data_IF_960336035366
#
_entry.id   IF_960336035366
#
_cell.length_a   1.000
_cell.length_b   1.000
_cell.length_c   1.000
_cell.angle_alpha   90.00
_cell.angle_beta   90.00
_cell.angle_gamma   90.00
#
_symmetry.space_group_name_H-M   'P 1'
#
loop_
_entity.id
_entity.type
_entity.pdbx_description
1 polymer ?
#
# COMPACT_ATOMS: atom_id res chain seq x y z
N UNK A 1 -41.34 0.31 -54.73
CA UNK A 1 -40.32 0.28 -54.16
C UNK A 1 -39.74 -1.09 -53.94
N UNK A 2 -38.48 -1.41 -54.50
CA UNK A 2 -38.51 -2.49 -54.87
C UNK A 2 -37.72 -3.24 -53.28
N UNK A 3 -37.46 -4.19 -53.10
CA UNK A 3 -36.95 -4.92 -51.58
C UNK A 3 -35.60 -4.71 -51.32
N UNK A 4 -35.00 -4.29 -52.78
CA UNK A 4 -33.04 -4.18 -52.55
C UNK A 4 -33.48 -2.83 -52.47
N UNK A 5 -34.26 -1.68 -52.60
CA UNK A 5 -34.56 -0.09 -52.65
C UNK A 5 -34.34 -0.07 -50.73
N UNK A 6 -35.52 -0.60 -50.00
CA UNK A 6 -35.83 -1.09 -48.85
C UNK A 6 -34.40 -1.29 -47.85
N UNK A 7 -33.62 -2.50 -48.19
CA UNK A 7 -32.63 -2.75 -47.70
C UNK A 7 -31.62 -1.87 -47.47
N UNK A 8 -31.31 -1.20 -48.87
CA UNK A 8 -30.36 -0.04 -48.64
C UNK A 8 -30.91 1.29 -48.08
N UNK A 9 -31.82 1.61 -47.20
CA UNK A 9 -32.59 2.94 -46.92
C UNK A 9 -32.36 2.27 -45.69
N UNK A 10 -32.35 0.98 -45.16
CA UNK A 10 -32.55 0.28 -43.89
C UNK A 10 -30.87 -0.16 -43.36
N UNK A 11 -30.09 -0.06 -44.32
CA UNK A 11 -28.63 -0.13 -44.59
C UNK A 11 -27.91 0.94 -43.71
N UNK A 12 -28.33 2.46 -44.57
CA UNK A 12 -27.99 3.71 -44.39
C UNK A 12 -28.43 4.01 -43.20
N UNK A 13 -29.82 3.55 -42.64
CA UNK A 13 -30.42 4.38 -41.30
C UNK A 13 -29.57 3.80 -40.23
N UNK A 14 -29.23 2.11 -39.78
CA UNK A 14 -28.80 1.69 -38.81
C UNK A 14 -27.57 2.13 -38.87
N UNK A 15 -26.64 2.32 -40.20
CA UNK A 15 -25.51 2.99 -40.39
C UNK A 15 -25.55 4.24 -39.89
N UNK A 16 -26.41 4.75 -39.76
CA UNK A 16 -26.06 6.55 -39.14
C UNK A 16 -26.23 6.08 -37.40
N UNK A 17 -27.44 5.50 -37.10
CA UNK A 17 -27.36 4.94 -35.47
C UNK A 17 -26.43 4.32 -34.82
N UNK A 18 -25.58 3.33 -35.57
CA UNK A 18 -24.53 2.53 -35.07
C UNK A 18 -23.43 3.94 -34.93
N UNK A 19 -23.22 4.62 -35.88
CA UNK A 19 -22.30 5.94 -35.61
C UNK A 19 -22.76 6.87 -34.60
N UNK A 20 -23.52 6.94 -34.39
CA UNK A 20 -24.10 8.11 -33.36
C UNK A 20 -24.56 7.35 -31.69
N UNK A 21 -24.99 6.58 -31.76
CA UNK A 21 -24.41 5.26 -30.70
C UNK A 21 -23.14 5.44 -30.63
N UNK A 22 -21.91 5.16 -30.82
CA UNK A 22 -20.86 5.71 -30.81
C UNK A 22 -20.10 6.62 -30.48
N UNK A 23 -20.35 7.64 -31.21
CA UNK A 23 -20.18 8.99 -30.75
C UNK A 23 -20.91 9.68 -29.36
N UNK A 24 -21.91 8.64 -28.87
CA UNK A 24 -22.59 9.24 -28.07
C UNK A 24 -21.99 8.51 -26.92
N UNK A 25 -21.36 7.15 -26.93
CA UNK A 25 -20.78 6.02 -26.16
C UNK A 25 -19.35 6.79 -25.95
N UNK A 26 -18.39 7.16 -26.92
CA UNK A 26 -17.61 7.91 -26.81
C UNK A 26 -17.13 9.09 -25.99
N UNK A 27 -18.42 9.88 -25.79
CA UNK A 27 -18.92 11.06 -25.45
C UNK A 27 -19.04 10.66 -23.74
N UNK A 28 -19.59 10.09 -23.13
CA UNK A 28 -19.62 9.24 -21.92
C UNK A 28 -18.73 8.62 -21.30
N UNK A 29 -17.96 8.16 -21.89
CA UNK A 29 -16.39 7.52 -21.75
C UNK A 29 -15.65 8.67 -21.10
N UNK A 30 -15.27 9.46 -22.29
CA UNK A 30 -14.48 11.20 -22.08
C UNK A 30 -15.20 11.73 -20.82
N UNK A 31 -16.29 11.89 -20.60
CA UNK A 31 -16.86 12.12 -19.19
C UNK A 31 -16.68 11.64 -17.81
N UNK A 32 -17.05 10.70 -17.89
CA UNK A 32 -16.58 9.26 -17.30
C UNK A 32 -14.92 9.51 -16.54
N UNK A 33 -14.11 9.63 -17.72
CA UNK A 33 -12.66 9.87 -17.48
C UNK A 33 -12.59 11.19 -16.70
N UNK A 34 -13.01 12.24 -17.05
CA UNK A 34 -12.79 13.75 -16.91
C UNK A 34 -13.45 13.59 -15.07
N UNK A 35 -14.42 12.96 -15.60
CA UNK A 35 -15.19 13.10 -13.70
C UNK A 35 -13.93 12.60 -12.69
N UNK A 36 -13.24 11.47 -13.03
CA UNK A 36 -11.59 10.96 -12.11
C UNK A 36 -11.06 11.84 -12.35
N UNK A 37 -10.88 12.84 -13.02
CA UNK A 37 -9.68 13.60 -13.27
C UNK A 37 -10.02 15.16 -12.67
N UNK A 38 -10.85 15.07 -12.37
CA UNK A 38 -11.34 16.59 -11.54
C UNK A 38 -12.09 16.15 -10.11
N UNK A 39 -11.67 14.96 -9.70
CA UNK A 39 -12.15 14.43 -8.48
C UNK A 39 -11.58 15.10 -7.27
N UNK A 40 -12.12 15.31 -6.38
CA UNK A 40 -11.77 15.85 -5.11
C UNK A 40 -11.01 15.04 -3.98
N UNK A 41 -10.46 15.21 -2.90
CA UNK A 41 -10.25 14.58 -2.07
C UNK A 41 -11.92 14.41 -0.60
N UNK A 42 -12.10 13.34 -0.32
CA UNK A 42 -13.47 13.40 0.70
C UNK A 42 -13.06 14.37 1.70
N UNK A 43 -13.75 15.38 2.27
CA UNK A 43 -13.74 16.35 3.42
C UNK A 43 -14.15 15.20 4.70
N UNK A 44 -13.58 13.82 4.53
CA UNK A 44 -14.05 13.03 5.96
C UNK A 44 -13.03 12.97 7.14
N UNK A 45 -13.27 12.53 8.06
CA UNK A 45 -12.37 12.41 9.01
C UNK A 45 -11.27 11.11 8.12
N UNK A 46 -11.44 10.69 7.72
CA UNK A 46 -10.40 9.42 6.79
C UNK A 46 -11.09 9.19 5.52
N UNK A 47 -9.62 9.19 4.37
CA UNK A 47 -10.28 9.36 3.00
C UNK A 47 -11.32 8.58 2.54
N UNK A 48 -10.97 6.67 3.25
CA UNK A 48 -11.63 5.94 2.89
C UNK A 48 -11.27 5.15 0.98
N UNK A 49 -12.13 4.43 0.84
CA UNK A 49 -11.98 4.10 -1.13
C UNK A 49 -13.07 5.52 -1.41
N UNK A 50 -12.16 5.99 -2.94
CA UNK A 50 -12.73 6.79 -3.45
C UNK A 50 -13.87 6.31 -4.74
N UNK A 51 -14.90 7.03 -4.12
CA UNK A 51 -16.02 6.98 -5.09
C UNK A 51 -15.95 6.44 -6.69
N UNK A 52 -15.02 6.77 -7.35
CA UNK A 52 -14.85 6.32 -8.31
C UNK A 52 -14.55 4.99 -8.67
N UNK A 53 -13.63 4.48 -7.32
CA UNK A 53 -13.43 2.99 -8.07
C UNK A 53 -14.59 1.93 -7.71
N UNK A 54 -15.32 2.25 -6.61
CA UNK A 54 -16.43 1.58 -6.29
C UNK A 54 -17.84 1.70 -7.59
N UNK A 55 -17.76 2.92 -8.48
CA UNK A 55 -18.64 3.16 -9.20
C UNK A 55 -18.00 2.71 -10.43
N UNK A 56 -16.61 2.48 -10.69
CA UNK A 56 -16.21 1.43 -11.66
C UNK A 56 -16.86 -0.14 -11.56
N UNK A 57 -16.39 -0.98 -10.76
CA UNK A 57 -17.59 -1.93 -10.60
C UNK A 57 -19.03 -2.12 -10.83
N UNK A 58 -19.52 -1.36 -10.80
CA UNK A 58 -20.95 -1.88 -11.58
C UNK A 58 -21.30 -1.37 -13.13
N UNK A 59 -19.89 -0.09 -13.37
CA UNK A 59 -20.43 0.33 -14.62
C UNK A 59 -19.26 -0.91 -15.51
N UNK A 60 -18.09 -1.63 -15.03
CA UNK A 60 -17.69 -2.65 -15.63
C UNK A 60 -18.75 -3.95 -16.30
N UNK A 61 -19.24 -4.33 -15.03
CA UNK A 61 -20.09 -4.78 -14.94
C UNK A 61 -21.74 -5.06 -16.08
N UNK A 62 -21.86 -4.01 -16.15
CA UNK A 62 -22.71 -3.26 -17.12
C UNK A 62 -22.15 -3.52 -18.69
N UNK A 63 -20.78 -2.78 -18.74
CA UNK A 63 -20.33 -2.68 -20.32
C UNK A 63 -19.61 -4.18 -20.43
N UNK A 64 -19.65 -5.01 -19.58
CA UNK A 64 -19.02 -6.72 -19.92
C UNK A 64 -20.11 -7.55 -20.10
N UNK A 65 -21.70 -7.43 -19.69
CA UNK A 65 -22.82 -7.67 -20.24
C UNK A 65 -23.29 -7.48 -21.62
N UNK A 66 -23.15 -5.93 -21.81
CA UNK A 66 -23.28 -5.28 -23.45
C UNK A 66 -22.81 -5.91 -24.29
N UNK A 67 -21.20 -5.64 -23.92
CA UNK A 67 -19.88 -5.91 -25.22
C UNK A 67 -19.72 -7.55 -25.17
N UNK A 68 -20.54 -8.61 -24.85
CA UNK A 68 -20.50 -9.85 -24.49
C UNK A 68 -20.09 -10.50 -26.13
N UNK A 69 -18.93 -10.87 -26.82
CA UNK A 69 -19.01 -11.08 -28.30
C UNK A 69 -19.48 -10.13 -28.91
N UNK A 70 -19.34 -8.74 -29.00
CA UNK A 70 -19.08 -7.44 -29.86
C UNK A 70 -18.04 -7.36 -30.14
N UNK A 71 -18.08 -7.21 -31.97
CA UNK A 71 -16.86 -7.14 -32.68
C UNK A 71 -16.62 -5.67 -32.23
N UNK A 72 -17.63 -4.70 -31.54
CA UNK A 72 -16.70 -3.42 -30.80
C UNK A 72 -16.28 -3.72 -29.61
N UNK A 73 -15.61 -4.94 -28.95
CA UNK A 73 -14.71 -5.00 -27.82
C UNK A 73 -13.25 -4.19 -27.81
N UNK A 74 -12.80 -4.06 -28.86
CA UNK A 74 -11.59 -3.29 -29.06
C UNK A 74 -12.02 -1.77 -28.33
N UNK A 75 -12.96 -1.23 -28.91
CA UNK A 75 -12.87 -0.04 -28.12
C UNK A 75 -13.24 0.31 -26.84
N UNK A 76 -13.87 -0.85 -26.08
CA UNK A 76 -14.51 -0.52 -24.75
C UNK A 76 -13.16 -0.71 -24.46
N UNK A 77 -12.49 -1.68 -24.40
CA UNK A 77 -10.88 -2.57 -23.92
C UNK A 77 -9.90 -1.38 -24.20
N UNK A 78 -10.04 -0.73 -25.12
CA UNK A 78 -9.35 1.00 -25.06
C UNK A 78 -9.60 2.04 -23.91
N UNK A 79 -10.92 2.03 -23.70
CA UNK A 79 -12.11 3.02 -23.07
C UNK A 79 -11.91 2.49 -21.39
N UNK A 80 -11.20 1.10 -20.96
CA UNK A 80 -10.90 0.31 -19.98
C UNK A 80 -9.68 1.54 -19.35
N UNK A 81 -8.28 0.88 -20.10
CA UNK A 81 -7.35 1.30 -19.79
C UNK A 81 -7.03 2.89 -19.41
N UNK A 82 -7.84 4.01 -20.28
CA UNK A 82 -7.77 5.09 -19.89
C UNK A 82 -8.79 5.94 -18.69
N UNK A 83 -9.68 4.51 -18.08
CA UNK A 83 -10.40 4.96 -16.94
C UNK A 83 -9.23 4.77 -16.07
N UNK A 84 -8.93 3.22 -16.49
CA UNK A 84 -8.33 2.74 -14.84
C UNK A 84 -6.93 3.83 -14.54
N UNK A 85 -6.25 4.42 -15.67
CA UNK A 85 -5.20 4.90 -15.58
C UNK A 85 -5.48 6.26 -14.93
N UNK A 86 -6.50 7.23 -15.43
CA UNK A 86 -7.15 8.13 -14.73
C UNK A 86 -7.60 7.87 -12.89
N UNK A 87 -7.69 6.56 -12.96
CA UNK A 87 -7.99 6.43 -11.71
C UNK A 87 -6.44 6.01 -10.76
N UNK A 88 -5.49 5.87 -11.53
CA UNK A 88 -4.36 5.39 -10.96
C UNK A 88 -3.61 7.02 -10.10
N UNK A 89 -3.83 8.01 -11.18
CA UNK A 89 -3.37 9.02 -11.08
C UNK A 89 -4.42 9.92 -10.43
N UNK A 90 -4.99 9.71 -10.06
CA UNK A 90 -6.29 10.76 -9.36
C UNK A 90 -6.10 10.14 -7.93
N UNK A 91 -5.97 8.56 -7.50
CA UNK A 91 -4.99 8.38 -6.56
C UNK A 91 -3.55 8.49 -5.86
N UNK A 92 -3.05 8.57 -6.58
CA UNK A 92 -1.44 9.41 -6.49
C UNK A 92 -1.77 10.60 -6.13
N UNK A 93 -2.80 11.76 -6.95
CA UNK A 93 -3.01 12.74 -6.69
C UNK A 93 -3.71 13.53 -5.23
N UNK A 94 -5.00 12.31 -4.82
CA UNK A 94 -5.90 12.76 -3.82
C UNK A 94 -4.93 12.29 -2.84
N UNK A 95 -4.25 11.39 -2.53
CA UNK A 95 -3.23 11.04 -1.48
C UNK A 95 -2.38 12.16 -1.03
N UNK A 96 -2.09 13.27 -1.79
CA UNK A 96 -1.27 14.14 -1.56
C UNK A 96 -2.36 15.53 -1.07
N UNK A 97 -3.74 15.48 -1.44
CA UNK A 97 -4.41 16.33 -1.22
C UNK A 97 -5.39 16.09 0.21
N UNK A 98 -5.25 14.93 1.03
CA UNK A 98 -5.84 14.35 2.14
C UNK A 98 -5.71 14.98 2.99
N UNK A 99 -5.74 16.22 4.01
CA UNK A 99 -5.00 16.71 4.88
C UNK A 99 -5.12 15.42 6.45
N UNK A 100 -5.84 14.86 6.73
CA UNK A 100 -5.93 14.13 7.97
C UNK A 100 -5.76 12.65 7.59
N UNK A 101 -5.43 12.07 6.61
CA UNK A 101 -5.30 10.40 6.46
C UNK A 101 -4.09 10.21 5.86
N UNK A 102 -2.92 9.81 6.07
CA UNK A 102 -1.36 9.43 5.64
C UNK A 102 -1.76 9.49 4.09
N UNK A 103 -1.19 9.85 3.25
CA UNK A 103 -0.93 9.71 1.96
C UNK A 103 -0.52 8.39 1.42
N UNK A 104 0.22 7.41 2.30
CA UNK A 104 0.75 5.76 1.82
C UNK A 104 -0.69 5.64 2.47
N UNK A 105 -1.94 5.39 3.57
CA UNK A 105 -2.92 4.86 3.79
C UNK A 105 -3.54 4.94 2.51
N UNK A 106 -4.21 6.16 1.99
CA UNK A 106 -4.69 6.76 0.97
C UNK A 106 -4.82 5.51 -0.55
N UNK A 107 -2.98 5.67 -0.76
CA UNK A 107 -3.07 4.85 -2.10
C UNK A 107 -2.60 3.09 -1.13
N UNK A 108 -2.55 2.78 0.15
CA UNK A 108 -2.52 1.55 0.21
C UNK A 108 -3.67 0.63 0.00
N UNK A 109 -4.91 1.87 0.58
CA UNK A 109 -6.49 0.76 0.82
C UNK A 109 -6.81 1.38 -0.60
N UNK A 110 -6.63 2.24 -1.41
CA UNK A 110 -7.21 2.60 -3.05
C UNK A 110 -7.11 1.21 -3.48
N UNK A 111 -5.54 1.34 -3.48
CA UNK A 111 -4.74 -0.28 -4.48
C UNK A 111 -5.42 -1.02 -4.46
N UNK A 112 -5.48 -1.67 -3.24
CA UNK A 112 -5.87 -2.62 -2.39
C UNK A 112 -6.84 -3.30 -3.03
N UNK A 113 -7.97 -2.34 -2.96
CA UNK A 113 -9.46 -2.23 -3.67
C UNK A 113 -9.45 -2.19 -4.99
N UNK A 114 -8.75 -1.72 -5.93
CA UNK A 114 -8.59 -1.45 -7.54
C UNK A 114 -8.06 -2.67 -7.63
N UNK A 115 -7.12 -3.18 -6.84
CA UNK A 115 -6.09 -4.28 -6.95
C UNK A 115 -7.58 -5.66 -7.13
N UNK A 116 -8.35 -5.78 -6.01
CA UNK A 116 -8.88 -6.86 -5.48
C UNK A 116 -10.58 -7.10 -6.38
N UNK A 117 -10.67 -5.65 -6.70
CA UNK A 117 -11.81 -5.36 -8.16
C UNK A 117 -11.30 -5.81 -9.44
N UNK A 118 -10.42 -5.23 -10.04
CA UNK A 118 -9.80 -6.12 -11.02
C UNK A 118 -9.56 -7.36 -11.26
N UNK A 119 -9.38 -8.19 -10.22
CA UNK A 119 -9.01 -9.61 -9.91
C UNK A 119 -10.29 -10.43 -10.00
N UNK A 120 -10.90 -9.31 -9.24
CA UNK A 120 -12.54 -10.17 -9.57
C UNK A 120 -13.18 -9.92 -11.14
N UNK A 121 -13.16 -8.87 -11.68
CA UNK A 121 -13.70 -8.55 -12.73
C UNK A 121 -13.01 -9.91 -14.17
N UNK A 122 -11.87 -10.04 -14.17
CA UNK A 122 -10.80 -10.72 -14.91
C UNK A 122 -11.20 -10.31 -16.05
N UNK A 123 -10.88 -8.61 -16.62
CA UNK A 123 -11.08 -8.38 -17.90
C UNK A 123 -9.47 -8.61 -18.38
N UNK A 124 -9.42 -8.97 -19.60
CA UNK A 124 -8.14 -9.73 -19.46
C UNK A 124 -7.42 -8.00 -20.51
N UNK A 125 -7.73 -7.04 -20.52
CA UNK A 125 -7.21 -6.18 -21.29
C UNK A 125 -6.38 -4.67 -20.03
N UNK A 126 -7.19 -5.31 -18.59
CA UNK A 126 -6.84 -5.20 -17.42
C UNK A 126 -5.16 -5.83 -16.68
N UNK A 127 -5.36 -6.75 -17.24
CA UNK A 127 -3.94 -7.38 -16.12
C UNK A 127 -2.79 -6.68 -16.46
N UNK A 128 -2.73 -5.92 -17.31
CA UNK A 128 -1.18 -5.12 -16.84
C UNK A 128 -1.45 -4.01 -15.61
N UNK A 129 -2.83 -3.63 -15.19
CA UNK A 129 -3.25 -2.82 -14.13
C UNK A 129 -3.37 -3.02 -13.49
N UNK A 130 -3.89 -4.60 -13.23
CA UNK A 130 -3.92 -5.41 -12.40
C UNK A 130 -2.50 -5.86 -11.54
N UNK A 131 -1.91 -5.81 -12.53
CA UNK A 131 -0.29 -6.00 -11.96
C UNK A 131 0.31 -4.93 -10.86
N UNK A 132 -0.04 -3.99 -11.90
CA UNK A 132 0.52 -2.72 -11.54
C UNK A 132 -0.23 -2.13 -9.89
N UNK A 133 -1.34 -2.46 -9.86
CA UNK A 133 -2.52 -1.98 -8.53
C UNK A 133 -2.00 -2.64 -7.24
N UNK A 134 -1.28 -3.72 -7.56
CA UNK A 134 -0.72 -4.85 -6.66
C UNK A 134 0.40 -3.96 -5.97
N UNK A 135 1.63 -4.01 -7.31
CA UNK A 135 2.51 -3.47 -6.97
C UNK A 135 2.68 -2.41 -6.03
N UNK A 136 1.73 -1.20 -6.80
CA UNK A 136 1.31 0.23 -6.09
C UNK A 136 1.03 0.12 -4.16
N UNK A 137 0.26 -1.18 -4.16
CA UNK A 137 -0.49 -1.43 -2.79
C UNK A 137 0.81 -1.89 -2.25
N UNK A 138 1.72 -2.94 -2.80
CA UNK A 138 3.07 -3.53 -1.69
C UNK A 138 3.77 -2.37 -1.62
N UNK A 139 3.85 -1.36 -2.45
CA UNK A 139 4.96 -0.06 -2.40
C UNK A 139 4.69 0.90 -0.98
N UNK A 140 3.18 0.85 -1.24
CA UNK A 140 1.88 1.82 -0.08
C UNK A 140 2.31 1.40 1.33
N UNK A 141 2.15 -0.19 1.39
CA UNK A 141 2.12 -0.83 2.74
C UNK A 141 3.57 -0.42 3.18
N UNK A 142 4.69 -0.70 2.59
CA UNK A 142 6.15 -0.75 2.73
C UNK A 142 6.20 0.62 3.21
N UNK A 143 6.39 1.92 2.37
CA UNK A 143 6.49 3.16 2.80
C UNK A 143 5.55 3.39 4.56
N UNK A 144 3.97 2.87 4.52
CA UNK A 144 3.24 3.19 5.41
C UNK A 144 4.22 2.70 6.74
N UNK A 145 4.72 1.43 6.43
CA UNK A 145 5.79 0.34 8.02
C UNK A 145 6.92 1.62 7.78
N UNK A 146 7.67 1.55 7.05
CA UNK A 146 8.73 2.36 6.93
C UNK A 146 8.97 4.00 7.83
N UNK A 147 7.72 4.50 7.35
CA UNK A 147 7.20 6.02 7.83
C UNK A 147 6.81 5.89 9.53
N UNK A 148 5.54 4.95 9.47
CA UNK A 148 4.85 4.56 11.00
C UNK A 148 5.37 3.82 12.40
N UNK A 149 5.74 2.89 11.58
CA UNK A 149 6.79 2.05 12.51
C UNK A 149 7.71 2.77 13.14
N UNK A 150 8.64 3.36 12.24
CA UNK A 150 10.04 3.72 12.85
C UNK A 150 11.24 3.58 13.11
N UNK A 151 11.64 3.26 14.40
CA UNK A 151 12.75 3.18 14.92
C UNK A 151 12.18 2.45 16.79
N UNK A 152 11.62 1.59 16.86
CA UNK A 152 11.11 1.07 17.75
C UNK A 152 12.21 0.71 19.40
N UNK A 153 13.40 0.94 18.59
CA UNK A 153 14.89 0.82 19.47
C UNK A 153 15.43 2.11 18.80
N UNK A 154 15.12 3.44 19.19
CA UNK A 154 15.92 4.28 18.79
C UNK A 154 17.02 4.88 19.38
N UNK A 155 17.25 4.58 20.62
CA UNK A 155 18.79 4.76 21.36
C UNK A 155 19.37 3.64 20.72
N UNK A 156 18.94 2.59 20.71
CA UNK A 156 19.44 1.78 20.06
C UNK A 156 20.34 1.30 19.05
N UNK A 157 19.58 1.65 18.08
CA UNK A 157 19.53 2.05 16.98
C UNK A 157 20.61 3.38 16.54
N UNK A 158 20.97 4.34 17.22
CA UNK A 158 21.64 5.67 17.06
C UNK A 158 23.22 5.09 18.09
N UNK A 159 23.33 4.13 19.03
CA UNK A 159 24.40 3.59 19.50
C UNK A 159 24.97 2.56 18.08
N UNK A 160 24.41 2.08 17.11
CA UNK A 160 24.58 1.15 16.48
C UNK A 160 25.29 1.93 15.33
N UNK A 161 24.42 3.23 15.17
CA UNK A 161 25.29 4.04 14.01
C UNK A 161 26.34 4.47 14.08
N UNK A 162 26.57 5.12 15.22
CA UNK A 162 27.53 5.51 16.46
C UNK A 162 28.91 4.40 15.81
N UNK A 163 28.41 3.32 16.21
CA UNK A 163 29.29 2.14 15.78
C UNK A 163 30.20 2.05 14.26
N UNK A 164 28.52 1.92 13.49
CA UNK A 164 29.19 2.03 12.44
C UNK A 164 29.78 3.25 11.52
N UNK A 165 29.74 4.11 11.86
CA UNK A 165 30.30 5.60 11.85
C UNK A 165 31.91 5.53 12.35
N UNK A 166 32.69 4.89 13.42
CA UNK A 166 33.45 4.08 13.63
C UNK A 166 33.98 3.12 13.02
N UNK A 167 33.65 2.07 12.47
CA UNK A 167 33.94 1.12 11.72
C UNK A 167 34.23 2.14 10.12
N UNK A 168 33.46 2.68 9.78
CA UNK A 168 33.78 3.41 8.37
C UNK A 168 34.76 4.49 8.35
N UNK A 169 35.35 5.09 9.85
CA UNK A 169 36.63 5.50 10.04
C UNK A 169 38.06 4.59 10.29
N UNK A 170 37.74 3.68 10.79
CA UNK A 170 38.57 2.04 9.93
C UNK A 170 38.66 1.67 11.45
N UNK A 171 38.13 1.43 12.27
CA UNK A 171 38.12 0.88 13.78
C UNK A 171 37.46 -0.65 13.06
N UNK A 172 38.67 -1.72 13.24
CA UNK A 172 37.97 -2.81 13.31
C UNK A 172 36.58 -3.45 14.02
N UNK A 173 35.73 -4.18 13.63
CA UNK A 173 34.48 -4.23 14.34
C UNK A 173 34.87 -4.75 15.72
N UNK A 174 35.26 -5.74 16.03
CA UNK A 174 35.74 -6.62 16.80
C UNK A 174 36.13 -5.54 17.79
N UNK A 175 37.00 -4.86 17.88
CA UNK A 175 37.48 -3.54 18.61
C UNK A 175 37.11 -2.28 18.70
N UNK A 176 35.65 -2.26 18.28
CA UNK A 176 34.45 -1.22 18.62
C UNK A 176 34.16 -1.18 20.52
N UNK A 177 34.24 -2.55 20.65
CA UNK A 177 34.01 -2.53 22.17
C UNK A 177 35.32 -1.68 23.20
N UNK A 178 36.77 -1.70 22.68
CA UNK A 178 37.54 -0.43 23.38
C UNK A 178 37.28 0.73 23.25
N UNK A 179 36.26 1.40 22.74
CA UNK A 179 36.10 2.83 22.37
C UNK A 179 35.21 3.00 23.52
N UNK A 180 35.66 4.08 24.26
CA UNK A 180 35.19 4.56 25.57
C UNK A 180 33.17 4.90 25.27
N UNK A 181 32.97 5.40 24.40
CA UNK A 181 31.53 5.86 24.18
C UNK A 181 30.84 4.63 23.52
N UNK A 182 31.48 3.23 22.85
CA UNK A 182 30.61 2.29 22.83
C UNK A 182 31.16 0.83 23.29
N UNK A 183 31.69 1.13 24.68
CA UNK A 183 32.06 -0.11 25.34
C UNK A 183 30.91 -0.98 25.47
N UNK A 184 31.46 -2.23 25.95
CA UNK A 184 30.65 -2.96 26.28
C UNK A 184 29.77 -2.74 27.49
N UNK A 185 30.09 -1.85 28.42
CA UNK A 185 29.31 -1.63 29.73
C UNK A 185 27.66 -0.20 29.17
N UNK A 186 28.25 0.66 28.04
CA UNK A 186 27.68 1.68 27.46
C UNK A 186 26.63 0.78 26.77
N UNK A 187 26.88 -0.26 25.90
CA UNK A 187 25.91 -0.80 24.86
C UNK A 187 24.93 -1.79 26.07
N UNK A 188 25.56 -2.43 26.84
CA UNK A 188 24.42 -3.07 28.19
C UNK A 188 23.73 -2.03 28.60
N UNK A 189 24.05 -0.48 28.98
CA UNK A 189 23.21 0.46 29.47
C UNK A 189 21.86 0.69 28.91
N UNK A 190 21.83 1.05 27.33
CA UNK A 190 21.59 1.43 26.29
C UNK A 190 20.81 0.22 26.16
N UNK A 191 20.83 -0.76 25.71
CA UNK A 191 20.16 -2.40 26.17
C UNK A 191 18.45 -2.51 27.00
N UNK A 192 19.39 -1.86 28.62
CA UNK A 192 18.46 -1.82 29.61
C UNK A 192 17.28 -0.85 29.88
N UNK A 193 17.20 0.25 28.65
CA UNK A 193 16.74 1.15 28.64
C UNK A 193 15.35 0.57 28.04
N UNK A 194 15.35 -0.88 27.45
CA UNK A 194 14.17 -1.36 26.43
C UNK A 194 13.86 -2.71 26.99
N UNK A 195 13.21 -3.01 28.38
CA UNK A 195 12.35 -3.82 28.80
C UNK A 195 11.01 -4.24 28.08
N UNK A 196 11.03 -5.63 27.98
CA UNK A 196 10.48 -6.02 26.67
C UNK A 196 8.58 -5.49 27.38
N UNK A 197 8.62 -5.03 28.74
CA UNK A 197 7.33 -4.13 28.63
C UNK A 197 7.19 -3.09 28.41
N UNK A 198 8.71 -2.27 28.49
CA UNK A 198 8.42 -1.04 27.98
C UNK A 198 7.92 -0.93 25.96
N UNK A 199 8.58 -2.10 25.45
CA UNK A 199 9.04 -2.57 24.04
C UNK A 199 7.38 -2.87 23.98
N UNK A 200 6.45 -3.44 24.43
CA UNK A 200 5.32 -3.84 24.59
C UNK A 200 4.20 -2.37 24.27
N UNK A 201 4.52 -2.13 25.26
CA UNK A 201 3.52 -0.80 25.25
C UNK A 201 3.70 -0.04 24.39
N UNK A 202 5.18 0.71 23.85
CA UNK A 202 5.41 1.22 22.88
C UNK A 202 4.48 0.03 21.34
N UNK A 203 4.44 -0.87 21.26
CA UNK A 203 3.59 -1.67 20.27
C UNK A 203 2.30 -1.48 20.30
N UNK A 204 1.74 -1.54 21.66
CA UNK A 204 0.18 -1.49 21.91
C UNK A 204 -0.26 0.16 21.15
N UNK A 205 0.64 1.72 22.29
CA UNK A 205 0.76 3.23 21.02
C UNK A 205 0.71 2.54 19.35
N UNK A 206 1.56 2.12 19.66
CA UNK A 206 1.58 2.04 17.86
C UNK A 206 0.19 1.31 16.86
N UNK A 207 -0.50 0.25 17.30
CA UNK A 207 -1.27 -0.53 17.06
C UNK A 207 -2.52 0.18 17.25
N UNK A 208 -3.10 0.93 18.08
CA UNK A 208 -3.98 1.89 18.41
C UNK A 208 -4.14 3.17 17.26
N UNK A 209 -2.57 3.62 16.75
CA UNK A 209 -2.48 4.52 15.81
C UNK A 209 -2.76 4.34 14.93
N UNK A 210 -2.01 2.96 14.16
CA UNK A 210 -2.27 2.24 12.90
C UNK A 210 -3.91 1.95 12.35
N UNK A 211 -4.24 1.29 13.64
CA UNK A 211 -6.08 1.27 13.41
C UNK A 211 -7.26 2.77 14.03
N UNK A 212 -6.59 3.95 14.04
CA UNK A 212 -7.31 5.12 14.22
C UNK A 212 -6.45 6.06 12.82
N UNK A 213 -6.03 5.28 12.04
CA UNK A 213 -5.70 5.70 10.04
C UNK A 213 -6.57 5.16 9.28
N UNK A 214 -6.70 4.00 9.36
CA UNK A 214 -7.39 2.83 8.39
C UNK A 214 -8.75 2.76 8.49
N UNK A 215 -9.57 2.29 7.46
CA UNK A 215 -10.80 2.57 7.38
C UNK A 215 -11.50 1.19 7.54
N UNK A 216 -12.24 0.58 8.27
CA UNK A 216 -12.49 -0.59 8.28
C UNK A 216 -13.09 -1.32 7.06
N UNK A 217 -13.52 -0.82 6.13
CA UNK A 217 -13.64 -1.78 4.97
C UNK A 217 -13.31 -2.38 4.31
N UNK A 218 -11.64 -1.93 3.96
CA UNK A 218 -10.77 -3.29 3.67
C UNK A 218 -10.33 -4.06 4.52
N UNK A 219 -10.48 -3.98 6.09
CA UNK A 219 -9.82 -5.04 7.07
C UNK A 219 -8.42 -5.03 7.05
N UNK A 220 -7.85 -3.93 6.69
CA UNK A 220 -5.90 -4.25 6.10
C UNK A 220 -4.81 -3.94 7.47
N UNK A 221 -5.94 -3.93 8.87
CA UNK A 221 -5.12 -3.41 9.87
C UNK A 221 -4.31 -5.12 10.56
N UNK A 222 -5.12 -6.60 10.28
CA UNK A 222 -3.69 -7.60 10.45
C UNK A 222 -2.69 -7.45 9.36
N UNK A 223 -3.11 -7.11 7.87
CA UNK A 223 -2.14 -7.28 6.91
C UNK A 223 -0.59 -6.15 7.40
N UNK A 224 -1.20 -5.00 7.90
CA UNK A 224 0.07 -3.76 8.36
C UNK A 224 0.32 -4.02 9.65
N UNK A 225 -0.36 -4.48 10.23
CA UNK A 225 0.25 -5.15 12.42
C UNK A 225 1.17 -6.42 11.52
N UNK A 226 0.99 -7.44 11.00
CA UNK A 226 1.98 -8.82 10.18
C UNK A 226 3.00 -7.58 9.83
N UNK A 227 2.95 -6.74 8.73
CA UNK A 227 4.11 -6.23 8.12
C UNK A 227 4.99 -5.37 8.84
N UNK A 228 4.03 -4.98 9.71
CA UNK A 228 5.39 -4.08 11.01
C UNK A 228 5.67 -5.44 11.62
N UNK A 229 5.51 -6.86 12.18
CA UNK A 229 5.83 -7.47 12.76
C UNK A 229 7.16 -8.08 12.38
N UNK A 230 6.79 -8.19 10.76
CA UNK A 230 8.18 -8.79 10.32
C UNK A 230 9.22 -7.55 10.14
N UNK A 231 8.73 -6.60 10.06
CA UNK A 231 9.66 -5.74 10.10
C UNK A 231 10.46 -5.32 11.49
N UNK A 232 9.91 -5.39 12.29
CA UNK A 232 10.50 -5.30 13.74
C UNK A 232 11.78 -6.47 13.54
N UNK A 233 11.12 -7.67 13.21
CA UNK A 233 11.80 -9.17 13.33
C UNK A 233 12.97 -8.82 12.35
N UNK A 234 13.36 -8.28 11.69
CA UNK A 234 14.17 -7.54 10.81
C UNK A 234 15.35 -6.85 11.47
N UNK A 235 14.62 -5.83 12.12
CA UNK A 235 15.24 -4.99 12.69
C UNK A 235 16.22 -5.27 14.12
N UNK A 236 15.37 -6.20 14.52
CA UNK A 236 15.94 -6.78 16.03
C UNK A 236 16.95 -7.99 15.47
N UNK A 237 16.92 -9.03 14.28
CA UNK A 237 18.14 -9.60 13.66
C UNK A 237 19.35 -8.67 13.20
N UNK A 238 19.04 -7.69 12.64
CA UNK A 238 20.25 -6.55 12.44
C UNK A 238 21.04 -5.94 13.38
N UNK A 239 20.15 -5.81 14.62
CA UNK A 239 21.21 -5.63 15.45
C UNK A 239 21.67 -6.77 16.37
N UNK A 240 20.78 -8.15 16.43
CA UNK A 240 21.60 -9.10 17.00
C UNK A 240 23.12 -8.98 16.39
N UNK A 241 22.80 -9.80 15.03
CA UNK A 241 23.76 -9.68 14.29
C UNK A 241 25.24 -8.64 14.52
N UNK A 242 24.73 -7.04 14.46
CA UNK A 242 25.77 -6.35 14.92
C UNK A 242 26.19 -6.16 16.45
N UNK A 243 25.57 -6.99 17.26
CA UNK A 243 26.70 -7.29 18.65
C UNK A 243 27.32 -8.57 18.43
N UNK A 244 27.06 -9.38 17.68
CA UNK A 244 27.56 -10.47 17.45
C UNK A 244 29.12 -10.05 16.79
N UNK A 245 29.28 -9.61 15.86
CA UNK A 245 30.00 -9.11 15.30
C UNK A 245 30.91 -7.54 15.57
N UNK A 246 30.64 -6.80 16.33
CA UNK A 246 30.98 -5.68 17.32
C UNK A 246 31.68 -6.33 19.19
N UNK A 247 31.10 -7.29 19.15
CA UNK A 247 31.14 -7.30 20.77
C UNK A 247 30.99 -8.97 21.12
N UNK A 248 32.04 -9.42 20.19
CA UNK A 248 32.58 -10.80 20.39
C UNK A 248 32.96 -11.55 21.78
N UNK A 249 32.37 -12.95 22.18
CA UNK A 249 32.43 -13.33 22.92
C UNK A 249 31.74 -12.62 24.44
N UNK A 250 31.30 -11.22 24.13
CA UNK A 250 30.86 -10.74 25.33
C UNK A 250 29.07 -11.23 26.11
N UNK A 251 28.49 -12.24 25.35
CA UNK A 251 27.71 -12.64 25.99
C UNK A 251 26.20 -11.57 25.94
N UNK A 252 26.51 -10.55 25.28
CA UNK A 252 25.85 -9.27 25.28
C UNK A 252 24.76 -9.89 24.61
N UNK A 253 22.95 -9.96 25.06
CA UNK A 253 21.60 -10.33 24.13
C UNK A 253 20.82 -8.96 24.69
N UNK A 254 19.90 -9.12 23.55
CA UNK A 254 18.38 -8.18 24.18
C UNK A 254 17.93 -9.10 25.24
N UNK A 255 17.42 -7.92 26.27
CA UNK A 255 16.09 -8.57 27.20
C UNK A 255 14.84 -9.23 26.59
N UNK A 256 14.76 -9.24 25.37
CA UNK A 256 13.32 -9.83 24.87
C UNK A 256 13.99 -11.19 23.43
N UNK A 257 13.46 -11.72 23.13
CA UNK A 257 13.41 -12.67 21.93
C UNK A 257 12.63 -12.52 21.17
N UNK A 258 13.00 -13.05 19.80
CA UNK A 258 11.74 -13.18 18.82
C UNK A 258 10.62 -13.78 19.07
N UNK A 259 10.55 -14.81 20.21
CA UNK A 259 9.04 -15.25 20.35
C UNK A 259 8.59 -14.35 21.16
N UNK A 260 9.01 -13.57 22.52
CA UNK A 260 8.69 -12.35 22.61
C UNK A 260 7.82 -11.46 21.77
N UNK A 261 8.65 -11.10 20.76
CA UNK A 261 8.41 -10.43 19.96
C UNK A 261 6.99 -10.83 19.57
N UNK A 262 7.15 -12.10 19.02
CA UNK A 262 5.73 -12.77 18.24
C UNK A 262 4.54 -12.64 19.63
N UNK A 263 4.95 -12.93 20.56
CA UNK A 263 3.90 -13.03 21.49
C UNK A 263 3.17 -11.76 22.06
N UNK A 264 4.03 -10.47 22.33
CA UNK A 264 3.18 -9.03 21.93
C UNK A 264 2.69 -8.34 20.89
N UNK A 265 2.60 -8.96 19.50
CA UNK A 265 2.46 -8.65 18.36
C UNK A 265 0.86 -9.83 18.31
N UNK A 266 0.82 -10.87 18.84
CA UNK A 266 -0.11 -11.55 18.80
C UNK A 266 -1.09 -11.28 19.55
N UNK A 267 -0.69 -10.64 20.82
CA UNK A 267 -1.49 -11.05 22.41
C UNK A 267 -2.10 -8.89 22.17
N UNK A 268 -1.14 -7.90 21.37
CA UNK A 268 -2.17 -7.00 21.22
C UNK A 268 -3.19 -7.10 20.04
N UNK A 269 -2.98 -7.68 18.72
CA UNK A 269 -4.10 -8.59 17.79
C UNK A 269 -5.17 -8.68 18.88
N UNK A 270 -5.12 -9.94 19.57
CA UNK A 270 -6.26 -10.45 19.98
C UNK A 270 -6.53 -9.79 21.24
N UNK A 271 -6.09 -8.59 21.76
CA UNK A 271 -6.73 -7.63 22.87
C UNK A 271 -7.57 -6.58 22.57
N UNK A 272 -7.99 -6.38 21.27
CA UNK A 272 -8.50 -5.51 19.97
C UNK A 272 -8.95 -6.00 19.31
#
# INVERSE_FOLDING_TARGET
MSAQDTGSFLSMAFGTVVVQAKRNFDRFMADKVRSIEEAKAPKKSKCGILPFISQFEEFAQQAEAVFRGSDRRADLDKWYTRLVRAMFDAIGRLASDHQRTPPEVVRMENFHHLFTLLYQLKIACLEPERKEAKQRYSEALQAYVTHYFGRPLDKLNLFFEGVQGKVAQGVKEEEVGYQLAFSKQELRKVIREYPGKEVKRGLEALYRKVEKHLCEEESLLQVVWHSMQDEFIRQYKSLEALVQRCYPGSMITLEFTINDILAFFSDIARSH
#
